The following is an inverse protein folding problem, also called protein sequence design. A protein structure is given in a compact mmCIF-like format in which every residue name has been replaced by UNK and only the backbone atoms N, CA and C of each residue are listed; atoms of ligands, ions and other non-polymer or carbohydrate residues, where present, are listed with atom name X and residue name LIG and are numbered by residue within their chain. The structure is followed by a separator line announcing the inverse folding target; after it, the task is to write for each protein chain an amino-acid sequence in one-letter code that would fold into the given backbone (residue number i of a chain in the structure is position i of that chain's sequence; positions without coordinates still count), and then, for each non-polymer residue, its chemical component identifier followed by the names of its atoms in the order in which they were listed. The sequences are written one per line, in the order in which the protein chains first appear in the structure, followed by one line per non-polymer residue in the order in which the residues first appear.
data_IF_423162722031
#
_entry.id   IF_423162722031
#
_cell.length_a   1.000
_cell.length_b   1.000
_cell.length_c   1.000
_cell.angle_alpha   90.00
_cell.angle_beta   90.00
_cell.angle_gamma   90.00
#
_symmetry.space_group_name_H-M   'P 1'
#
loop_
_entity.id
_entity.type
_entity.pdbx_description
1 polymer ?
#
# COMPACT_ATOMS: atom_id res chain seq x y z
N UNK A 1 31.15 9.27 16.74
CA UNK A 1 29.91 8.16 17.18
C UNK A 1 29.34 7.60 16.04
N UNK A 2 29.54 6.84 15.09
CA UNK A 2 28.43 6.83 13.89
C UNK A 2 28.06 5.07 13.85
N UNK A 3 27.36 4.74 14.51
CA UNK A 3 26.92 3.69 15.00
C UNK A 3 25.31 3.60 14.76
N UNK A 4 24.49 4.44 14.77
CA UNK A 4 23.04 4.70 15.11
C UNK A 4 22.64 4.99 13.39
N UNK A 5 22.93 5.23 12.39
CA UNK A 5 21.45 5.55 11.71
C UNK A 5 21.53 4.57 10.39
N UNK A 6 22.57 4.10 10.22
CA UNK A 6 22.73 2.34 9.04
C UNK A 6 21.68 2.03 9.49
N UNK A 7 21.27 1.12 10.81
CA UNK A 7 20.42 0.31 11.37
C UNK A 7 18.97 0.35 11.19
N UNK A 8 19.09 2.03 10.95
CA UNK A 8 17.38 2.77 11.11
C UNK A 8 16.75 2.63 9.53
N UNK A 9 18.12 3.15 8.69
CA UNK A 9 18.05 3.02 7.33
C UNK A 9 17.69 1.95 6.87
N UNK A 10 18.32 0.91 7.39
CA UNK A 10 18.31 -0.38 6.29
C UNK A 10 16.94 -1.09 6.99
N UNK A 11 16.33 -0.78 8.00
CA UNK A 11 15.16 -1.08 8.83
C UNK A 11 13.93 -0.47 8.23
N UNK A 12 14.12 0.62 7.94
CA UNK A 12 12.69 1.03 7.22
C UNK A 12 12.97 0.80 5.56
N UNK A 13 13.95 0.53 4.96
CA UNK A 13 14.44 0.14 3.71
C UNK A 13 13.20 -1.14 3.73
N UNK A 14 13.52 -1.97 4.70
CA UNK A 14 12.96 -3.62 5.02
C UNK A 14 11.57 -3.62 5.52
N UNK A 15 11.35 -2.64 6.25
CA UNK A 15 9.28 -2.02 6.34
C UNK A 15 9.00 -1.67 4.74
N UNK A 16 9.35 -0.33 4.44
CA UNK A 16 8.79 -0.31 3.30
C UNK A 16 8.60 -1.69 1.85
N UNK A 17 9.65 -2.50 2.21
CA UNK A 17 8.95 -3.51 0.64
C UNK A 17 7.72 -4.49 1.52
N UNK A 18 8.00 -4.88 2.77
CA UNK A 18 6.83 -5.62 3.39
C UNK A 18 5.32 -4.70 2.89
N UNK A 19 5.46 -3.52 3.49
CA UNK A 19 4.01 -3.00 2.88
C UNK A 19 4.22 -2.88 1.50
N UNK A 20 5.05 -2.74 0.18
CA UNK A 20 4.58 -2.45 -0.77
C UNK A 20 3.71 -3.91 -1.06
N UNK A 21 4.17 -5.21 -1.22
CA UNK A 21 4.29 -5.97 -0.74
C UNK A 21 2.87 -6.71 -0.21
N UNK A 22 2.13 -5.66 0.60
CA UNK A 22 1.18 -5.93 1.45
C UNK A 22 0.24 -5.17 0.48
N UNK A 23 0.21 -3.86 -0.03
CA UNK A 23 -0.14 -3.28 -1.20
C UNK A 23 -0.54 -4.08 -2.31
N UNK A 24 0.45 -4.63 -3.25
CA UNK A 24 0.03 -5.72 -3.71
C UNK A 24 -0.94 -6.80 -3.87
N UNK A 25 -0.48 -7.22 -2.38
CA UNK A 25 -1.53 -8.07 -2.47
C UNK A 25 -2.94 -8.21 -2.22
N UNK A 26 -3.24 -6.47 -1.26
CA UNK A 26 -5.06 -6.31 -1.51
C UNK A 26 -5.88 -5.51 -3.03
N UNK A 27 -4.26 -5.30 -3.75
CA UNK A 27 -4.84 -4.54 -5.18
C UNK A 27 -5.32 -6.38 -5.76
N UNK A 28 -4.34 -7.17 -5.70
CA UNK A 28 -4.64 -8.07 -6.18
C UNK A 28 -6.36 -8.63 -5.89
N UNK A 29 -6.44 -9.03 -4.39
CA UNK A 29 -7.84 -9.19 -3.93
C UNK A 29 -9.11 -8.46 -4.33
N UNK A 30 -8.73 -7.52 -4.62
CA UNK A 30 -9.82 -6.02 -4.68
C UNK A 30 -10.10 -6.32 -6.59
N UNK A 31 -8.90 -6.71 -7.30
CA UNK A 31 -9.37 -6.89 -8.56
C UNK A 31 -9.70 -8.54 -8.85
N UNK A 32 -9.40 -9.26 -8.05
CA UNK A 32 -10.19 -10.79 -7.42
C UNK A 32 -11.84 -10.49 -7.18
N UNK A 33 -12.02 -9.17 -6.69
CA UNK A 33 -13.56 -9.03 -6.28
C UNK A 33 -14.27 -8.51 -6.71
N UNK A 34 -13.67 -6.94 -7.62
CA UNK A 34 -14.33 -6.66 -8.86
C UNK A 34 -14.21 -7.92 -9.87
N UNK A 35 -14.80 -7.92 -11.24
CA UNK A 35 -14.71 -9.67 -12.15
C UNK A 35 -15.96 -10.11 -11.65
N UNK A 36 -15.89 -9.89 -10.14
CA UNK A 36 -17.41 -11.49 -9.59
C UNK A 36 -18.15 -10.18 -10.03
N UNK A 37 -18.95 -10.33 -11.50
CA UNK A 37 -20.33 -9.81 -11.66
C UNK A 37 -21.48 -10.31 -11.94
N UNK A 38 -21.67 -10.66 -11.07
CA UNK A 38 -23.74 -11.49 -10.22
C UNK A 38 -23.93 -10.86 -11.50
N UNK A 39 -24.65 -11.72 -12.28
CA UNK A 39 -26.04 -11.83 -13.40
C UNK A 39 -27.16 -11.48 -12.45
N UNK A 40 -28.15 -10.91 -12.96
CA UNK A 40 -30.04 -10.86 -12.47
C UNK A 40 -30.35 -12.40 -12.13
N UNK A 41 -30.17 -12.71 -13.17
CA UNK A 41 -30.37 -14.43 -13.24
C UNK A 41 -30.10 -15.04 -11.63
N UNK A 42 -28.60 -15.08 -10.89
CA UNK A 42 -27.90 -15.34 -9.83
C UNK A 42 -29.08 -15.31 -8.99
N UNK A 43 -29.61 -13.81 -8.85
CA UNK A 43 -30.54 -13.60 -7.54
C UNK A 43 -32.03 -13.85 -7.98
N UNK A 44 -32.12 -14.38 -8.72
CA UNK A 44 -33.85 -14.85 -9.00
C UNK A 44 -34.35 -14.26 -9.88
N UNK A 45 -35.80 -14.49 -9.81
CA UNK A 45 -36.98 -13.39 -10.95
C UNK A 45 -37.71 -12.92 -10.06
N UNK A 46 -37.59 -12.95 -8.76
CA UNK A 46 -38.85 -12.39 -7.89
C UNK A 46 -39.06 -11.02 -7.73
N UNK A 47 -39.57 -10.08 -7.20
CA UNK A 47 -39.04 -8.59 -7.09
C UNK A 47 -38.11 -8.25 -6.18
N UNK A 48 -38.02 -8.96 -5.06
CA UNK A 48 -37.06 -8.94 -4.05
C UNK A 48 -35.63 -9.08 -4.64
N UNK A 49 -35.35 -10.08 -5.59
CA UNK A 49 -34.50 -10.36 -6.15
C UNK A 49 -33.70 -9.08 -6.86
N UNK A 50 -34.31 -8.18 -7.34
CA UNK A 50 -33.85 -7.05 -8.03
C UNK A 50 -32.84 -6.22 -7.08
N UNK A 51 -33.82 -6.04 -5.49
CA UNK A 51 -33.15 -5.25 -4.42
C UNK A 51 -31.97 -5.58 -4.55
N UNK A 52 -31.60 -7.22 -3.92
CA UNK A 52 -30.94 -7.97 -3.44
C UNK A 52 -29.44 -7.72 -4.54
N UNK A 53 -29.86 -7.69 -5.62
CA UNK A 53 -28.54 -7.63 -7.34
C UNK A 53 -28.24 -6.04 -6.56
N UNK A 54 -29.27 -4.89 -6.56
CA UNK A 54 -28.85 -3.37 -6.33
C UNK A 54 -27.90 -2.94 -5.46
N UNK A 55 -28.31 -4.25 -4.54
CA UNK A 55 -27.03 -4.16 -2.53
C UNK A 55 -25.72 -4.52 -2.94
N UNK A 56 -25.76 -5.52 -3.93
CA UNK A 56 -24.59 -6.50 -4.25
C UNK A 56 -23.49 -5.61 -5.11
N UNK A 57 -24.51 -5.13 -6.10
CA UNK A 57 -23.77 -3.95 -7.11
C UNK A 57 -23.29 -2.99 -6.23
N UNK A 58 -23.90 -2.34 -5.75
CA UNK A 58 -23.70 -1.48 -4.61
C UNK A 58 -22.21 -1.57 -3.49
N UNK A 59 -22.33 -2.58 -3.15
CA UNK A 59 -21.73 -3.54 -1.89
C UNK A 59 -20.25 -3.59 -2.95
N UNK A 60 -20.10 -4.19 -3.88
CA UNK A 60 -19.06 -4.46 -4.44
C UNK A 60 -18.32 -3.36 -5.41
N UNK A 61 -19.25 -2.26 -5.54
CA UNK A 61 -18.33 -0.91 -5.86
C UNK A 61 -17.91 -0.58 -4.78
N UNK A 62 -18.44 -0.47 -3.62
CA UNK A 62 -17.78 0.09 -2.60
C UNK A 62 -16.67 -0.22 -1.80
N UNK A 63 -16.85 -1.64 -1.61
CA UNK A 63 -15.80 -2.51 -1.26
C UNK A 63 -14.28 -2.45 -2.74
N UNK A 64 -14.88 -2.14 -3.15
CA UNK A 64 -13.54 -1.78 -4.59
C UNK A 64 -13.13 -0.54 -4.83
N UNK A 65 -13.57 0.01 -4.07
CA UNK A 65 -12.70 1.67 -3.94
C UNK A 65 -12.11 1.71 -2.36
N UNK A 66 -12.82 1.19 -1.20
CA UNK A 66 -12.17 1.33 -0.44
C UNK A 66 -10.70 0.30 0.20
N UNK A 67 -10.72 -0.81 -0.74
CA UNK A 67 -9.75 -1.90 -1.15
C UNK A 67 -8.58 -0.69 -2.02
N UNK A 68 -9.00 0.03 -2.73
CA UNK A 68 -8.54 1.19 -3.39
C UNK A 68 -7.38 1.91 -2.37
N UNK A 69 -8.20 2.43 -1.50
CA UNK A 69 -7.81 3.73 -1.13
C UNK A 69 -7.03 3.29 0.06
N UNK A 70 -6.95 1.76 0.74
CA UNK A 70 -6.16 0.98 1.32
C UNK A 70 -5.08 1.02 0.46
N UNK A 71 -4.79 0.49 -0.29
CA UNK A 71 -3.87 0.16 -1.76
C UNK A 71 -3.14 1.68 -1.83
N UNK A 72 -3.22 2.40 -2.00
CA UNK A 72 -3.03 3.73 -2.50
C UNK A 72 -2.33 4.20 -1.01
N UNK A 73 -2.92 4.55 0.48
CA UNK A 73 -2.58 4.93 1.59
C UNK A 73 -1.21 3.77 1.63
N UNK A 74 -1.34 2.80 1.61
CA UNK A 74 0.23 1.60 1.79
C UNK A 74 1.06 2.20 0.88
N UNK A 75 0.94 2.38 -0.03
CA UNK A 75 2.00 2.77 -0.96
C UNK A 75 2.29 4.09 -0.67
N UNK A 76 1.65 5.13 -0.57
CA UNK A 76 2.22 6.18 0.12
C UNK A 76 3.04 6.27 1.36
N UNK A 77 2.75 5.34 2.50
CA UNK A 77 3.63 4.89 3.68
C UNK A 77 5.00 4.20 2.96
N UNK A 78 4.70 3.52 1.98
CA UNK A 78 6.18 2.56 1.55
C UNK A 78 7.09 3.88 0.68
N UNK A 79 6.53 4.89 0.82
CA UNK A 79 7.05 5.74 -0.21
C UNK A 79 8.04 6.50 1.09
N UNK A 80 7.17 7.07 1.90
CA UNK A 80 7.47 8.04 3.14
C UNK A 80 8.78 7.41 3.84
N UNK A 81 8.79 5.98 3.76
CA UNK A 81 9.86 5.26 4.19
C UNK A 81 11.37 5.03 3.64
N UNK A 82 10.53 4.93 2.25
CA UNK A 82 11.82 5.24 1.79
C UNK A 82 12.51 6.45 1.52
N UNK A 83 11.42 8.04 1.28
CA UNK A 83 12.24 8.92 1.50
C UNK A 83 13.22 9.27 3.34
N UNK A 84 12.33 8.47 4.22
CA UNK A 84 13.08 8.75 5.25
C UNK A 84 14.39 7.87 5.56
N UNK A 85 14.50 6.81 4.64
CA UNK A 85 15.95 6.19 4.70
C UNK A 85 16.45 6.58 4.13
N UNK A 86 16.51 7.83 2.47
CA UNK A 86 17.16 8.32 1.78
C UNK A 86 17.16 9.52 2.59
N UNK A 87 16.73 10.41 3.67
CA UNK A 87 17.38 11.14 3.96
C UNK A 87 18.65 10.95 4.90
N UNK A 88 18.60 9.88 5.44
CA UNK A 88 19.31 9.24 6.54
C UNK A 88 20.74 9.01 5.77
N UNK A 89 21.09 7.90 4.88
CA UNK A 89 22.32 7.70 3.88
C UNK A 89 22.56 9.83 3.35
N UNK A 90 21.72 10.42 3.06
CA UNK A 90 22.49 11.78 3.09
C UNK A 90 22.82 12.53 3.96
N UNK A 91 22.53 12.22 4.91
CA UNK A 91 23.00 12.93 6.52
C UNK A 91 24.28 12.26 6.72
N UNK A 92 24.32 11.14 6.39
CA UNK A 92 25.86 10.14 6.88
C UNK A 92 26.76 10.36 5.91
N UNK A 93 26.66 11.00 4.74
CA UNK A 93 27.32 11.28 3.37
C UNK A 93 28.31 12.45 3.94
N UNK A 94 27.26 13.32 4.07
CA UNK A 94 27.76 14.63 4.68
C UNK A 94 28.52 14.86 5.96
N UNK A 95 28.27 14.18 6.37
CA UNK A 95 29.30 13.94 8.34
C UNK A 95 30.07 13.21 7.73
N UNK A 96 30.08 12.20 6.85
CA UNK A 96 31.78 11.54 6.32
C UNK A 96 32.55 12.53 5.56
N UNK A 97 32.37 13.18 5.14
CA UNK A 97 32.75 14.42 3.85
C UNK A 97 33.46 15.37 4.78
N UNK A 98 32.59 15.98 5.78
CA UNK A 98 33.22 16.69 6.57
C UNK A 98 33.68 16.29 7.66
N UNK A 99 33.76 15.09 8.35
CA UNK A 99 34.68 14.68 9.22
C UNK A 99 36.62 14.26 8.66
N UNK A 100 36.29 13.80 7.20
CA UNK A 100 37.45 13.51 6.38
C UNK A 100 38.15 14.88 5.94
N UNK A 101 37.54 15.57 5.70
CA UNK A 101 38.06 16.78 5.57
C UNK A 101 39.75 18.16 5.99
N UNK A 102 40.42 17.29 7.19
CA UNK A 102 41.03 17.57 8.21
C UNK A 102 42.35 16.99 7.76
N UNK A 103 43.56 17.92 6.88
CA UNK A 103 44.30 18.15 6.78
C UNK A 103 45.41 19.15 6.45
#
# INVERSE_FOLDING_TARGET
MSGGFDVEGDALRKYAKAVDAAAGRIDGIRSRTQQLELTQETFGKLPESDNLKADYDTQRKESGKDLADAVDTLYAIADALKDSAAAYDGTEMDNSGMMGGGS
#
